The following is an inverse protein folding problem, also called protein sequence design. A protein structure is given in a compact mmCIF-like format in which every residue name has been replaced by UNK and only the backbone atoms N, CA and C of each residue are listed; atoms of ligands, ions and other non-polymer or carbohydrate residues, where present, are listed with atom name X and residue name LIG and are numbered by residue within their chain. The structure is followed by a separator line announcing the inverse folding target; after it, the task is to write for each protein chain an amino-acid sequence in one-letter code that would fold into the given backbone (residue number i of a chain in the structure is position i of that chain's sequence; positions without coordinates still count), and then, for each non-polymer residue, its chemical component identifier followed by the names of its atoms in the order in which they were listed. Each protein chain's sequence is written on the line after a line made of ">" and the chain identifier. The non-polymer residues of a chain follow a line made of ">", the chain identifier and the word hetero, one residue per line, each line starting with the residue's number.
data_IF_131783595513
#
_entry.id   IF_131783595513
#
_cell.length_a   1.000
_cell.length_b   1.000
_cell.length_c   1.000
_cell.angle_alpha   90.00
_cell.angle_beta   90.00
_cell.angle_gamma   90.00
#
_symmetry.space_group_name_H-M   'P 1'
#
loop_
_entity.id
_entity.type
_entity.pdbx_description
1 polymer ?
#
# COMPACT_ATOMS: atom_id res chain seq x y z
N UNK A 1 1.87 8.72 9.06
CA UNK A 1 2.21 9.20 7.34
C UNK A 1 1.14 8.82 6.68
N UNK A 2 0.09 7.44 7.44
CA UNK A 2 -1.14 7.54 6.34
C UNK A 2 -1.99 8.32 6.18
N UNK A 3 -2.16 9.48 7.35
CA UNK A 3 -2.81 10.81 7.32
C UNK A 3 -3.00 11.41 5.84
N UNK A 4 -1.82 11.87 5.68
CA UNK A 4 -1.46 12.21 4.54
C UNK A 4 -2.12 11.83 3.15
N UNK A 5 -2.12 10.32 2.80
CA UNK A 5 -2.51 9.68 1.50
C UNK A 5 -4.32 9.70 1.90
N UNK A 6 -4.35 9.70 3.17
CA UNK A 6 -6.09 9.60 3.50
C UNK A 6 -6.66 11.26 3.13
N UNK A 7 -6.14 12.19 3.35
CA UNK A 7 -6.99 13.37 3.69
C UNK A 7 -6.24 13.97 1.48
N UNK A 8 -5.65 13.60 1.24
CA UNK A 8 -5.88 13.42 -0.20
C UNK A 8 -6.74 12.54 -0.87
N UNK A 9 -6.96 11.45 -0.06
CA UNK A 9 -8.25 10.53 -0.41
C UNK A 9 -10.01 11.42 -0.35
N UNK A 10 -9.70 11.87 0.79
CA UNK A 10 -10.76 12.92 1.50
C UNK A 10 -11.32 14.20 0.49
N UNK A 11 -10.13 14.69 0.04
CA UNK A 11 -10.37 15.37 -1.18
C UNK A 11 -10.80 15.18 -2.37
N UNK A 12 -10.74 14.11 -2.63
CA UNK A 12 -11.25 13.30 -3.99
C UNK A 12 -12.62 13.21 -3.78
N UNK A 13 -13.37 12.70 -2.61
CA UNK A 13 -14.54 12.11 -1.88
C UNK A 13 -15.46 13.68 -2.21
N UNK A 14 -14.62 14.96 -1.39
CA UNK A 14 -14.99 16.17 -1.71
C UNK A 14 -15.32 16.85 -2.85
N UNK A 15 -14.76 16.25 -3.78
CA UNK A 15 -15.05 16.68 -5.36
C UNK A 15 -15.89 15.42 -5.94
N UNK A 16 -16.74 14.76 -5.54
CA UNK A 16 -17.50 13.96 -6.10
C UNK A 16 -17.04 12.62 -6.98
N UNK A 17 -16.09 12.07 -6.29
CA UNK A 17 -15.15 10.61 -6.64
C UNK A 17 -15.44 9.74 -5.99
N UNK A 18 -15.80 8.93 -6.48
CA UNK A 18 -15.54 7.57 -5.18
C UNK A 18 -14.59 7.30 -4.71
N UNK A 19 -14.47 6.48 -3.53
CA UNK A 19 -13.28 5.90 -2.97
C UNK A 19 -13.36 4.72 -2.49
N UNK A 20 -12.53 3.84 -3.57
CA UNK A 20 -12.51 2.37 -3.19
C UNK A 20 -11.43 2.01 -2.53
N UNK A 21 -11.40 1.56 -1.06
CA UNK A 21 -10.63 1.06 -0.53
C UNK A 21 -10.40 -0.70 -0.49
N UNK A 22 -9.20 -1.17 -0.65
CA UNK A 22 -8.61 -2.49 -0.94
C UNK A 22 -8.00 -2.89 -0.22
N UNK A 23 -9.01 -4.22 0.69
CA UNK A 23 -8.10 -4.77 2.03
C UNK A 23 -7.75 -5.56 1.33
N UNK A 24 -6.04 -6.07 1.35
CA UNK A 24 -5.27 -6.95 0.73
C UNK A 24 -5.14 -8.29 1.46
N UNK A 25 -6.75 -9.46 1.48
CA UNK A 25 -6.76 -10.42 2.48
C UNK A 25 -5.89 -11.54 2.03
N UNK A 26 -5.91 -11.36 0.68
CA UNK A 26 -5.09 -12.90 -0.29
C UNK A 26 -3.66 -12.34 -0.20
N UNK A 27 -3.16 -10.73 -0.15
CA UNK A 27 -2.04 -10.22 -1.15
C UNK A 27 -0.93 -10.49 0.55
N UNK A 28 -2.30 -10.21 1.68
CA UNK A 28 -1.34 -10.40 2.70
C UNK A 28 -0.90 -11.44 3.29
N UNK A 29 -1.75 -12.55 2.81
CA UNK A 29 -0.96 -14.11 2.99
C UNK A 29 0.31 -14.46 2.32
N UNK A 30 0.50 -13.84 1.25
CA UNK A 30 1.89 -13.41 0.13
C UNK A 30 3.25 -12.95 1.24
N UNK A 31 2.40 -11.55 1.81
CA UNK A 31 3.28 -10.40 2.58
C UNK A 31 4.19 -9.08 1.69
N UNK A 32 3.64 -8.36 1.97
CA UNK A 32 4.54 -7.19 1.44
C UNK A 32 6.31 -7.42 1.67
N UNK A 33 6.92 -7.03 0.49
CA UNK A 33 8.46 -7.50 0.51
C UNK A 33 8.90 -6.22 0.36
N UNK A 34 8.52 -5.11 0.55
CA UNK A 34 8.68 -3.44 0.31
C UNK A 34 9.73 -2.97 1.77
N UNK A 35 10.43 -2.42 1.36
CA UNK A 35 11.56 -1.94 2.40
C UNK A 35 12.17 -3.03 3.64
N UNK A 36 12.06 -4.15 2.95
CA UNK A 36 12.43 -5.48 4.39
C UNK A 36 13.78 -5.96 3.49
N UNK A 37 14.47 -6.64 4.36
CA UNK A 37 15.55 -7.36 3.90
C UNK A 37 15.22 -8.99 4.28
N UNK A 38 14.07 -9.42 5.00
CA UNK A 38 13.60 -10.77 5.03
C UNK A 38 12.37 -11.01 4.47
N UNK A 39 12.15 -12.17 4.10
CA UNK A 39 9.96 -12.66 3.79
C UNK A 39 9.50 -12.30 5.36
N UNK A 40 8.25 -11.87 5.21
CA UNK A 40 7.37 -11.63 6.17
C UNK A 40 6.52 -13.18 6.57
N UNK A 41 6.51 -13.36 7.87
CA UNK A 41 5.64 -14.56 8.20
C UNK A 41 4.10 -14.68 7.41
N UNK A 42 3.73 -15.30 7.33
CA UNK A 42 2.59 -15.66 6.72
C UNK A 42 1.74 -15.45 7.34
N UNK A 43 0.76 -14.64 7.12
CA UNK A 43 -0.74 -14.28 8.38
C UNK A 43 -1.72 -15.27 7.82
N UNK A 44 -2.58 -15.91 8.72
CA UNK A 44 -3.76 -16.67 8.61
C UNK A 44 -4.80 -15.43 8.01
N UNK A 45 -5.97 -16.21 7.18
CA UNK A 45 -7.12 -15.55 6.78
C UNK A 45 -7.80 -14.70 8.27
N UNK A 46 -8.16 -15.32 9.41
CA UNK A 46 -8.48 -14.67 10.39
C UNK A 46 -7.51 -13.61 10.68
N UNK A 47 -6.50 -13.47 11.04
CA UNK A 47 -5.74 -12.77 11.53
C UNK A 47 -5.48 -11.34 10.48
N UNK A 48 -5.40 -11.55 9.48
CA UNK A 48 -5.90 -10.50 7.99
C UNK A 48 -7.09 -10.14 8.41
N UNK A 49 -8.29 -10.50 8.72
CA UNK A 49 -9.40 -9.99 8.56
C UNK A 49 -9.53 -9.35 10.36
N UNK A 50 -9.14 -9.77 11.26
CA UNK A 50 -9.04 -8.95 12.51
C UNK A 50 -8.03 -7.58 12.40
N UNK A 51 -6.72 -8.00 11.90
CA UNK A 51 -6.17 -6.76 11.16
C UNK A 51 -7.04 -5.61 10.72
N UNK A 52 -7.79 -5.76 9.74
CA UNK A 52 -8.22 -5.06 8.68
C UNK A 52 -9.21 -4.39 9.51
N UNK A 53 -10.16 -5.03 10.00
CA UNK A 53 -11.26 -3.93 11.35
C UNK A 53 -10.83 -2.51 12.08
N UNK A 54 -9.16 -3.20 12.61
CA UNK A 54 -8.33 -2.06 12.79
C UNK A 54 -8.30 -1.11 12.00
N UNK A 55 -7.97 -1.22 10.74
CA UNK A 55 -7.32 0.08 10.05
C UNK A 55 -8.72 0.05 9.50
N UNK A 56 -9.99 -0.32 8.68
CA UNK A 56 -11.10 0.05 8.67
C UNK A 56 -11.62 1.19 9.66
N UNK A 57 -11.49 1.00 10.78
CA UNK A 57 -12.00 2.27 11.62
C UNK A 57 -11.10 3.43 11.58
N UNK A 58 -9.70 3.08 11.29
CA UNK A 58 -8.76 4.37 11.52
C UNK A 58 -9.10 4.86 10.19
N UNK A 59 -8.84 3.98 8.92
CA UNK A 59 -9.49 5.11 7.70
C UNK A 59 -10.80 5.83 7.70
N UNK A 60 -11.65 5.54 8.30
CA UNK A 60 -13.31 5.76 8.53
C UNK A 60 -13.08 7.16 9.34
N UNK A 61 -12.34 7.24 9.92
CA UNK A 61 -12.11 8.70 10.85
C UNK A 61 -11.68 9.80 9.44
N UNK A 62 -10.91 9.69 8.92
CA UNK A 62 -10.59 10.71 7.57
C UNK A 62 -11.94 10.76 6.79
N UNK A 63 -12.11 9.30 6.13
CA UNK A 63 -12.56 9.14 4.80
C UNK A 63 -14.32 9.08 5.14
N UNK A 64 -14.77 9.75 4.53
CA UNK A 64 -16.29 9.29 4.58
C UNK A 64 -16.76 7.58 4.00
N UNK A 65 -17.45 6.99 4.85
CA UNK A 65 -17.68 5.75 5.05
C UNK A 65 -19.08 5.82 3.85
N UNK A 66 -19.73 6.46 3.77
CA UNK A 66 -20.95 6.36 2.87
C UNK A 66 -20.55 6.73 1.69
N UNK A 67 -19.67 7.32 1.30
CA UNK A 67 -19.11 7.27 -0.05
C UNK A 67 -17.64 6.76 -0.41
N UNK A 68 -17.88 5.59 0.05
CA UNK A 68 -16.39 4.52 0.16
C UNK A 68 -16.71 3.06 0.06
N UNK A 69 -16.05 2.75 -0.97
CA UNK A 69 -16.56 0.95 -0.98
C UNK A 69 -15.06 0.18 -0.50
N UNK A 70 -15.77 -0.46 0.03
CA UNK A 70 -14.47 -1.65 0.76
C UNK A 70 -14.75 -3.15 -0.34
N UNK A 71 -13.48 -3.16 -0.94
CA UNK A 71 -13.00 -4.52 -1.59
C UNK A 71 -12.40 -5.43 -1.16
N UNK A 72 -12.26 -6.76 -1.19
CA UNK A 72 -11.36 -7.41 -0.95
C UNK A 72 -10.49 -8.25 -1.99
N UNK A 73 -9.22 -8.25 -1.67
CA UNK A 73 -8.54 -8.68 -3.14
C UNK A 73 -8.70 -10.29 -3.34
N UNK A 74 -9.50 -10.76 -1.98
CA UNK A 74 -9.80 -12.40 -2.57
C UNK A 74 -10.88 -12.60 -2.97
N UNK A 75 -11.75 -11.18 -3.27
CA UNK A 75 -12.87 -11.51 -4.65
C UNK A 75 -12.40 -12.01 -5.65
N UNK A 76 -11.71 -11.26 -6.08
CA UNK A 76 -11.25 -11.87 -7.08
C UNK A 76 -9.90 -13.02 -7.54
N UNK A 77 -9.08 -12.90 -6.62
CA UNK A 77 -8.14 -13.95 -6.50
C UNK A 77 -8.38 -15.46 -6.03
N UNK A 78 -9.40 -15.42 -5.35
CA UNK A 78 -9.63 -16.71 -4.82
C UNK A 78 -10.57 -17.73 -6.14
N UNK A 79 -10.70 -16.87 -6.91
CA UNK A 79 -11.73 -17.44 -8.01
C UNK A 79 -10.50 -17.74 -9.61
N UNK A 80 -9.37 -17.31 -9.00
CA UNK A 80 -8.42 -17.34 -10.24
C UNK A 80 -7.89 -18.25 -10.45
N UNK A 81 -8.32 -19.58 -11.69
CA UNK A 81 -7.74 -20.78 -11.65
C UNK A 81 -5.59 -20.29 -11.78
N UNK A 82 -5.06 -21.52 -11.87
CA UNK A 82 -3.58 -21.66 -11.65
C UNK A 82 -3.08 -20.94 -13.21
N UNK A 83 -3.87 -21.24 -14.17
CA UNK A 83 -3.44 -20.40 -15.25
C UNK A 83 -3.74 -19.07 -15.68
N UNK A 84 -4.59 -18.90 -15.33
CA UNK A 84 -4.93 -17.39 -14.92
C UNK A 84 -3.66 -16.41 -14.38
N UNK A 85 -3.16 -16.66 -13.52
CA UNK A 85 -1.97 -16.40 -12.54
C UNK A 85 -1.00 -16.47 -13.14
N UNK A 86 -0.64 -17.47 -14.14
CA UNK A 86 0.29 -17.84 -15.00
C UNK A 86 0.32 -16.76 -15.99
N UNK A 87 -0.72 -16.72 -16.97
CA UNK A 87 -1.04 -15.33 -17.47
C UNK A 87 -0.41 -14.09 -17.35
N UNK A 88 -0.97 -13.70 -15.76
CA UNK A 88 -0.63 -12.64 -14.90
C UNK A 88 0.94 -12.70 -14.95
N UNK A 89 1.76 -13.52 -14.35
CA UNK A 89 3.22 -13.69 -14.34
C UNK A 89 3.66 -13.53 -15.55
N UNK A 90 3.38 -14.09 -16.60
CA UNK A 90 4.05 -14.07 -17.85
C UNK A 90 3.75 -12.82 -18.73
N UNK A 91 3.18 -11.52 -18.20
CA UNK A 91 3.87 -10.34 -18.72
C UNK A 91 4.47 -9.50 -18.65
N UNK A 92 5.67 -10.08 -17.41
CA UNK A 92 6.45 -9.45 -16.63
C UNK A 92 7.80 -10.55 -16.59
N UNK A 93 9.22 -9.51 -16.50
CA UNK A 93 10.13 -10.70 -16.48
C UNK A 93 10.88 -10.71 -15.31
N UNK A 94 11.54 -11.37 -14.64
CA UNK A 94 12.45 -11.22 -13.71
C UNK A 94 13.60 -9.93 -14.03
N UNK A 95 13.96 -9.29 -14.98
CA UNK A 95 14.94 -8.25 -14.87
C UNK A 95 13.72 -7.19 -14.60
N UNK A 96 12.52 -7.29 -14.82
CA UNK A 96 11.50 -6.01 -14.43
C UNK A 96 11.42 -5.67 -13.24
N UNK A 97 11.29 -7.29 -12.44
CA UNK A 97 10.80 -7.36 -10.98
C UNK A 97 12.20 -7.25 -10.49
N UNK A 98 13.69 -6.71 -10.99
CA UNK A 98 14.40 -6.48 -10.28
C UNK A 98 15.17 -5.01 -10.45
N UNK A 99 13.86 -4.62 -11.21
CA UNK A 99 14.39 -2.70 -10.59
C UNK A 99 13.72 -2.52 -9.79
N UNK A 100 12.91 -3.45 -8.93
CA UNK A 100 12.27 -2.65 -7.95
C UNK A 100 13.16 -2.91 -6.66
N UNK A 101 13.62 -1.35 -6.08
CA UNK A 101 14.64 -1.03 -5.18
C UNK A 101 15.52 -2.16 -3.84
N UNK A 102 14.25 -2.77 -3.33
CA UNK A 102 14.44 -4.11 -2.16
C UNK A 102 14.74 -5.40 -3.23
N UNK A 103 14.13 -5.59 -3.86
CA UNK A 103 15.19 -7.38 -4.59
C UNK A 103 16.24 -6.16 -5.34
N UNK A 104 16.64 -5.40 -5.95
CA UNK A 104 17.75 -4.82 -6.56
C UNK A 104 18.75 -5.40 -5.51
N UNK A 105 18.47 -4.63 -4.11
CA UNK A 105 19.22 -4.31 -3.04
C UNK A 105 19.87 -5.69 -2.88
N UNK A 106 18.70 -6.89 -1.92
CA UNK A 106 18.90 -8.55 -1.98
C UNK A 106 19.42 -8.79 -3.25
N UNK A 107 19.15 -9.02 -4.22
CA UNK A 107 19.93 -9.88 -5.61
C UNK A 107 21.35 -9.39 -5.02
N UNK A 108 21.37 -7.87 -5.57
CA UNK A 108 23.13 -7.68 -5.14
C UNK A 108 23.99 -7.57 -4.15
N UNK A 109 23.16 -7.97 -2.80
CA UNK A 109 24.21 -8.67 -2.50
C UNK A 109 23.87 -10.00 -1.59
N UNK A 110 23.43 -10.59 -2.45
CA UNK A 110 22.85 -12.38 -2.51
C UNK A 110 22.34 -12.58 -1.49
N UNK A 111 21.23 -11.90 -1.30
CA UNK A 111 20.26 -12.40 -0.02
C UNK A 111 19.01 -12.97 -1.11
N UNK A 112 18.60 -13.54 -0.13
CA UNK A 112 17.55 -15.17 -1.38
C UNK A 112 16.22 -14.38 -1.42
N UNK A 113 15.44 -14.23 -2.38
CA UNK A 113 14.54 -13.94 -2.88
C UNK A 113 13.60 -14.98 -3.02
N UNK A 114 12.70 -14.94 -2.99
CA UNK A 114 11.47 -16.08 -3.07
C UNK A 114 10.62 -15.80 -4.39
N UNK A 115 10.67 -16.58 -5.04
CA UNK A 115 9.64 -17.02 -6.01
C UNK A 115 8.28 -16.08 -6.02
N UNK A 116 7.58 -16.47 -4.75
CA UNK A 116 6.49 -16.05 -4.59
C UNK A 116 6.26 -14.79 -3.97
N UNK A 117 7.71 -13.81 -3.67
CA UNK A 117 7.34 -12.05 -3.44
C UNK A 117 7.46 -11.62 -4.58
N UNK A 118 7.51 -11.79 -6.20
CA UNK A 118 7.66 -11.56 -6.97
C UNK A 118 6.22 -11.68 -7.23
N UNK A 119 5.07 -12.23 -6.80
CA UNK A 119 3.71 -12.42 -7.16
C UNK A 119 3.26 -10.80 -6.71
N UNK A 120 4.07 -10.19 -5.47
CA UNK A 120 3.12 -9.36 -4.76
C UNK A 120 3.00 -8.14 -5.72
N UNK A 121 4.03 -7.68 -6.27
CA UNK A 121 3.49 -6.85 -7.00
C UNK A 121 3.04 -6.65 -8.45
N UNK A 122 2.84 -8.05 -8.39
CA UNK A 122 1.58 -8.32 -9.88
C UNK A 122 0.11 -8.17 -9.08
N UNK A 123 0.27 -9.04 -8.14
CA UNK A 123 -1.44 -8.92 -7.79
C UNK A 123 -1.56 -7.63 -7.11
N UNK A 124 -0.95 -6.77 -6.25
CA UNK A 124 -1.18 -5.59 -6.06
C UNK A 124 -1.62 -4.43 -7.44
N UNK A 125 -0.83 -5.02 -8.55
CA UNK A 125 -1.24 -3.97 -9.65
C UNK A 125 -2.66 -4.58 -10.50
N UNK A 126 -2.63 -5.64 -9.85
CA UNK A 126 -4.12 -6.57 -10.25
C UNK A 126 -4.95 -5.54 -9.69
N UNK A 127 -5.36 -5.46 -8.50
CA UNK A 127 -6.32 -4.95 -8.13
C UNK A 127 -6.98 -3.59 -8.37
N UNK A 128 -5.75 -3.04 -9.14
CA UNK A 128 -5.99 -2.09 -10.26
C UNK A 128 -7.24 -2.22 -12.10
N UNK A 129 -6.65 -2.90 -11.73
CA UNK A 129 -7.62 -4.05 -12.79
C UNK A 129 -8.70 -4.17 -12.77
N UNK A 130 -8.76 -4.92 -11.08
CA UNK A 130 -10.40 -5.27 -10.62
C UNK A 130 -11.00 -4.72 -10.51
N UNK A 131 -10.66 -3.49 -10.21
CA UNK A 131 -11.71 -2.04 -9.52
C UNK A 131 -11.92 -1.23 -10.65
N UNK A 132 -10.78 -1.32 -11.88
CA UNK A 132 -11.02 -0.37 -12.50
C UNK A 132 -10.83 0.89 -12.16
N UNK A 133 -9.74 1.03 -11.81
CA UNK A 133 -9.18 2.17 -11.17
C UNK A 133 -8.87 2.96 -12.15
N UNK A 134 -9.46 4.49 -11.79
CA UNK A 134 -9.09 5.41 -12.70
C UNK A 134 -7.54 6.60 -11.96
N UNK A 135 -7.95 6.15 -10.96
CA UNK A 135 -7.00 7.09 -9.94
C UNK A 135 -6.45 6.33 -8.73
N UNK A 136 -4.75 5.96 -8.66
CA UNK A 136 -4.38 5.45 -7.47
C UNK A 136 -3.37 6.14 -7.01
N UNK A 137 -4.12 6.04 -5.05
CA UNK A 137 -2.82 6.75 -4.36
C UNK A 137 -1.73 5.75 -3.81
N UNK A 138 -0.96 6.33 -3.48
CA UNK A 138 0.54 5.71 -2.60
C UNK A 138 0.96 6.26 -1.99
N UNK A 139 2.18 5.63 -1.21
CA UNK A 139 3.28 5.91 -0.54
C UNK A 139 4.86 6.18 -1.75
N UNK A 140 5.60 7.09 -1.64
CA UNK A 140 6.54 7.01 -3.06
C UNK A 140 7.46 5.80 -2.89
N UNK A 141 7.23 4.94 -1.92
CA UNK A 141 7.79 3.54 -1.60
C UNK A 141 6.76 2.36 -2.37
N UNK A 142 6.06 2.64 -2.54
CA UNK A 142 4.86 2.11 -3.44
C UNK A 142 4.80 2.54 -5.10
N UNK A 143 5.53 3.54 -5.47
CA UNK A 143 5.57 3.67 -7.10
C UNK A 143 6.03 2.82 -7.81
N UNK A 144 6.71 1.65 -7.42
CA UNK A 144 6.69 0.64 -8.40
C UNK A 144 5.70 -0.52 -8.78
N UNK A 145 5.00 -0.99 -7.88
CA UNK A 145 3.99 -1.34 -7.58
C UNK A 145 2.47 -0.75 -8.28
N UNK A 146 2.27 0.71 -8.48
CA UNK A 146 1.22 1.62 -8.82
C UNK A 146 1.57 1.32 -10.10
N UNK A 147 2.54 1.47 -10.90
CA UNK A 147 2.49 1.38 -12.02
C UNK A 147 3.21 -0.15 -12.85
N UNK A 148 2.93 -1.22 -11.66
CA UNK A 148 2.67 -2.13 -12.34
C UNK A 148 0.87 -2.67 -12.62
N UNK A 149 -0.04 -1.60 -11.76
CA UNK A 149 -1.67 -1.38 -12.01
C UNK A 149 -1.52 -0.52 -13.45
N UNK A 150 -0.75 0.48 -13.63
CA UNK A 150 -1.12 1.08 -15.26
C UNK A 150 -0.63 -0.34 -16.20
N UNK A 151 0.46 -0.98 -16.21
CA UNK A 151 1.23 -2.12 -17.02
C UNK A 151 0.39 -3.25 -17.46
N UNK A 152 -0.51 -3.72 -16.39
CA UNK A 152 -1.82 -4.30 -16.32
C UNK A 152 -3.38 -3.78 -16.94
N UNK A 153 -3.60 -2.81 -16.87
CA UNK A 153 -4.48 -1.95 -17.22
C UNK A 153 -4.51 -2.08 -18.65
N UNK A 154 -3.70 -1.62 -19.33
CA UNK A 154 -3.11 -1.63 -20.54
C UNK A 154 -3.01 -3.07 -21.33
N UNK A 155 -2.60 -3.74 -20.65
CA UNK A 155 -2.64 -5.25 -21.12
C UNK A 155 -3.88 -5.81 -20.85
N UNK A 156 -4.79 -5.59 -20.20
CA UNK A 156 -6.51 -5.80 -20.58
C UNK A 156 -7.52 -4.93 -20.93
N UNK A 157 -6.37 -4.25 -21.99
CA UNK A 157 -7.55 -2.92 -22.86
C UNK A 157 -8.07 -2.30 -22.00
N UNK A 158 -7.58 -2.02 -20.43
CA UNK A 158 -8.21 -0.59 -19.90
C UNK A 158 -7.31 0.25 -19.63
N UNK A 159 -8.02 1.95 -19.89
CA UNK A 159 -7.43 3.02 -20.01
C UNK A 159 -6.26 2.71 -18.19
N UNK A 160 -4.81 3.17 -18.80
CA UNK A 160 -4.13 3.06 -17.83
C UNK A 160 -4.36 4.17 -16.34
N UNK A 161 -4.69 3.99 -15.25
CA UNK A 161 -5.06 5.05 -14.36
C UNK A 161 -3.46 6.12 -13.73
N UNK A 162 -4.21 7.54 -13.59
CA UNK A 162 -3.11 8.10 -13.23
C UNK A 162 -2.92 7.62 -11.76
N UNK A 163 -0.82 7.74 -11.65
CA UNK A 163 -0.55 7.46 -10.10
C UNK A 163 -0.34 8.46 -9.39
N UNK A 164 -0.75 8.54 -8.25
CA UNK A 164 -0.50 9.79 -7.54
C UNK A 164 0.55 9.00 -6.40
N UNK A 165 1.87 9.90 -6.06
CA UNK A 165 2.80 9.51 -4.66
C UNK A 165 2.38 10.58 -3.80
N UNK A 166 2.51 10.25 -2.32
CA UNK A 166 2.83 11.12 -1.73
C UNK A 166 4.48 10.70 -0.99
N UNK A 167 5.19 11.74 -0.38
CA UNK A 167 6.66 11.73 0.52
C UNK A 167 5.91 10.93 1.51
N UNK A 168 6.99 9.78 1.91
CA UNK A 168 7.04 9.23 3.47
C UNK A 168 7.29 10.32 4.24
N UNK A 169 5.96 10.09 5.40
CA UNK A 169 6.59 10.94 6.59
C UNK A 169 7.82 10.65 7.20
N UNK A 170 8.53 11.29 7.72
CA UNK A 170 9.47 10.61 8.95
C UNK A 170 8.90 10.78 10.42
N UNK A 171 9.37 10.20 10.94
CA UNK A 171 8.81 9.81 12.43
C UNK A 171 8.92 11.19 13.41
N UNK A 172 8.91 10.86 14.78
CA UNK A 172 9.10 11.85 15.42
C UNK A 172 10.70 12.19 15.69
N UNK A 173 11.56 10.96 15.82
CA UNK A 173 12.94 10.97 15.70
C UNK A 173 13.51 11.78 14.83
N UNK A 174 12.76 11.99 13.49
CA UNK A 174 13.24 13.22 12.40
C UNK A 174 14.33 12.15 11.39
N UNK A 175 14.26 11.29 11.90
CA UNK A 175 15.37 10.49 10.47
C UNK A 175 14.62 8.73 9.86
N UNK A 176 13.76 8.04 10.69
CA UNK A 176 13.21 6.87 10.29
C UNK A 176 11.48 7.44 9.67
N UNK A 177 11.26 6.44 8.91
CA UNK A 177 10.07 6.78 8.59
C UNK A 177 9.15 6.66 9.63
N UNK A 178 8.01 7.24 9.65
CA UNK A 178 6.85 6.91 10.85
C UNK A 178 6.64 5.39 10.77
N UNK A 179 6.51 4.91 11.79
CA UNK A 179 6.03 3.38 12.02
C UNK A 179 5.80 2.72 13.19
N UNK A 180 4.99 2.03 13.44
CA UNK A 180 4.12 1.81 14.62
C UNK A 180 5.36 0.70 15.33
N UNK A 181 5.94 0.33 14.28
CA UNK A 181 7.15 -0.78 14.59
C UNK A 181 8.19 -0.09 15.50
N UNK A 182 8.33 1.00 14.91
CA UNK A 182 9.44 1.52 15.38
C UNK A 182 9.19 2.42 17.10
N UNK A 183 7.90 2.22 17.00
CA UNK A 183 7.27 3.62 18.27
C UNK A 183 7.37 5.00 18.24
N UNK A 184 8.03 5.67 16.92
CA UNK A 184 8.08 7.49 16.00
C UNK A 184 7.24 7.54 15.47
N UNK A 185 5.75 6.91 15.81
CA UNK A 185 4.33 7.33 15.12
C UNK A 185 3.35 8.22 16.07
N UNK A 186 2.72 8.68 15.31
CA UNK A 186 1.57 10.10 15.69
C UNK A 186 0.22 8.88 15.66
N UNK A 187 -0.36 8.31 16.37
CA UNK A 187 -1.66 7.50 16.19
C UNK A 187 -2.83 8.22 15.97
N UNK A 188 -3.62 7.81 14.63
CA UNK A 188 -4.72 8.34 14.02
C UNK A 188 -6.11 8.24 15.80
N UNK A 189 -5.35 7.32 16.28
CA UNK A 189 -6.58 6.54 17.39
C UNK A 189 -6.14 7.06 18.78
N UNK A 190 -4.83 7.64 18.98
CA UNK A 190 -4.54 8.45 20.41
C UNK A 190 -5.83 9.41 20.56
N UNK A 191 -5.57 9.60 22.23
CA UNK A 191 -5.95 10.66 23.22
C UNK A 191 -5.26 11.94 22.25
N UNK A 192 -6.64 13.58 22.16
CA UNK A 192 -6.00 14.10 21.61
C UNK A 192 -5.12 15.13 21.83
N UNK A 193 -4.81 14.88 23.15
CA UNK A 193 -3.74 15.35 24.18
C UNK A 193 -2.30 14.88 23.68
N UNK A 194 -2.39 13.50 23.56
CA UNK A 194 -1.24 13.07 23.33
C UNK A 194 -0.96 12.86 21.91
N UNK A 195 -1.75 13.06 21.44
CA UNK A 195 -1.62 13.80 19.58
C UNK A 195 -0.32 15.20 19.70
N UNK A 196 -1.22 16.05 20.42
CA UNK A 196 -0.54 17.69 20.66
C UNK A 196 0.89 17.30 21.01
N UNK A 197 0.86 16.50 22.57
CA UNK A 197 2.25 16.36 22.53
C UNK A 197 3.01 16.27 21.77
N UNK A 198 2.83 14.87 21.19
CA UNK A 198 3.57 14.47 19.84
C UNK A 198 3.97 15.13 19.30
N UNK A 199 2.86 16.31 18.27
CA UNK A 199 3.41 17.32 17.23
C UNK A 199 4.19 18.07 17.94
N UNK A 200 3.84 18.53 19.19
CA UNK A 200 4.50 19.58 19.62
C UNK A 200 6.20 19.18 20.24
N UNK A 201 6.50 17.85 20.05
CA UNK A 201 8.00 17.59 20.51
C UNK A 201 8.37 17.00 19.04
N UNK A 202 8.34 17.30 18.09
CA UNK A 202 8.97 17.29 16.47
C UNK A 202 9.95 18.63 16.45
N UNK A 203 11.00 17.81 15.98
CA UNK A 203 12.16 19.04 15.70
C UNK A 203 11.72 20.31 14.71
N UNK A 204 12.10 21.29 15.22
CA UNK A 204 11.48 22.71 13.95
C UNK A 204 11.92 22.30 12.58
N UNK A 205 13.45 21.86 12.36
CA UNK A 205 13.79 21.39 10.98
C UNK A 205 12.43 20.67 10.49
N UNK A 206 11.53 19.95 10.98
CA UNK A 206 10.94 19.34 10.60
C UNK A 206 9.47 19.64 10.10
N UNK A 207 8.92 20.63 11.11
CA UNK A 207 7.50 21.53 10.81
C UNK A 207 7.55 21.63 9.18
N UNK A 208 8.19 22.27 8.12
CA UNK A 208 7.66 22.85 7.25
C UNK A 208 7.38 21.18 6.13
N UNK A 209 7.70 20.06 6.78
CA UNK A 209 7.73 18.95 5.92
C UNK A 209 6.22 18.31 6.76
N UNK A 210 5.96 18.24 7.68
CA UNK A 210 4.32 18.36 8.73
C UNK A 210 3.24 19.19 8.68
N UNK A 211 3.45 20.23 7.92
CA UNK A 211 2.69 21.37 7.70
C UNK A 211 2.43 22.04 6.60
#
# INVERSE_FOLDING_TARGET
>A
GHAVGLRKLRLFQDLGHLVVLIVGDYTGMVGDPTGRSETRPRLTHDQVRENAQSYLRQFFKVVDESRAEVRWNGEWFSRMSFMEIMGLASRFTVARMLERDDFEKRYRAGHPISIHEFFYPIMQGYDSVAVHADVELGGSDQKFNLLMGRALQEGHGQEPQVIITTPILEGLDGVQRMSKSTGNYIGVDEPPREMFGKVMSIPDAMIARYF
#
